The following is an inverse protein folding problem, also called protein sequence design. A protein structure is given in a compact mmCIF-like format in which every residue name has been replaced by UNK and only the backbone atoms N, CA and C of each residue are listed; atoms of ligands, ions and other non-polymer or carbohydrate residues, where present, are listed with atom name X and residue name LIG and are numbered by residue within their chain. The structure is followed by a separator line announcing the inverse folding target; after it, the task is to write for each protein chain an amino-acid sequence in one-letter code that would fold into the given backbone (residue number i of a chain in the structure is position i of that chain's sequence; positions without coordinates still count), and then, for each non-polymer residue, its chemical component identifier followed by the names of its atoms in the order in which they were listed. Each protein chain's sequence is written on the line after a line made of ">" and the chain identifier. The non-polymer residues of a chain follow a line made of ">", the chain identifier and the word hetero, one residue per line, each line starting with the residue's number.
data_IF_201788979547
#
_entry.id   IF_201788979547
#
_cell.length_a   1.000
_cell.length_b   1.000
_cell.length_c   1.000
_cell.angle_alpha   90.00
_cell.angle_beta   90.00
_cell.angle_gamma   90.00
#
_symmetry.space_group_name_H-M   'P 1'
#
loop_
_entity.id
_entity.type
_entity.pdbx_description
1 polymer ?
#
# COMPACT_ATOMS: atom_id res chain seq x y z
N UNK A 1 15.72 -11.25 -18.32
CA UNK A 1 16.35 -11.19 -16.82
C UNK A 1 16.66 -10.09 -16.08
N UNK A 2 17.28 -9.35 -16.32
CA UNK A 2 17.11 -8.14 -15.48
C UNK A 2 15.99 -7.27 -14.81
N UNK A 3 14.65 -7.26 -15.82
CA UNK A 3 13.41 -6.82 -15.87
C UNK A 3 13.05 -7.50 -14.26
N UNK A 4 12.76 -8.64 -14.76
CA UNK A 4 12.66 -9.78 -13.68
C UNK A 4 13.46 -9.55 -12.33
N UNK A 5 14.21 -9.56 -12.70
CA UNK A 5 14.90 -9.09 -10.81
C UNK A 5 14.64 -7.68 -10.49
N UNK A 6 14.48 -6.85 -11.56
CA UNK A 6 14.20 -5.45 -11.01
C UNK A 6 12.49 -5.13 -10.45
N UNK A 7 11.91 -5.67 -11.10
CA UNK A 7 10.35 -6.32 -10.31
C UNK A 7 10.60 -7.15 -8.83
N UNK A 8 11.26 -7.60 -8.61
CA UNK A 8 11.72 -8.42 -7.50
C UNK A 8 12.13 -7.60 -6.33
N UNK A 9 12.83 -6.90 -6.94
CA UNK A 9 13.62 -5.88 -5.73
C UNK A 9 12.91 -5.08 -5.43
N UNK A 10 11.70 -4.33 -6.86
CA UNK A 10 11.09 -3.05 -6.06
C UNK A 10 9.66 -3.66 -4.89
N UNK A 11 9.41 -4.84 -5.26
CA UNK A 11 8.38 -5.86 -4.28
C UNK A 11 9.03 -5.92 -3.19
N UNK A 12 10.09 -6.40 -2.67
CA UNK A 12 11.09 -6.61 -1.51
C UNK A 12 11.17 -4.93 -0.84
N UNK A 13 11.19 -4.49 -1.81
CA UNK A 13 11.45 -2.67 -1.19
C UNK A 13 10.25 -2.60 -0.58
N UNK A 14 8.87 -2.95 -1.15
CA UNK A 14 7.47 -2.55 -0.32
C UNK A 14 7.24 -3.11 0.44
N UNK A 15 7.92 -4.27 0.22
CA UNK A 15 7.57 -5.22 0.95
C UNK A 15 8.10 -5.20 2.74
N UNK A 16 9.72 -4.53 2.66
CA UNK A 16 10.31 -3.99 3.66
C UNK A 16 10.15 -3.18 4.62
N UNK A 17 9.28 -2.04 3.65
CA UNK A 17 8.59 -0.30 3.86
C UNK A 17 7.43 -1.28 4.84
N UNK A 18 6.88 -1.98 4.69
CA UNK A 18 5.66 -2.36 5.26
C UNK A 18 6.15 -3.51 6.43
N UNK A 19 7.33 -3.85 6.39
CA UNK A 19 7.78 -4.62 7.58
C UNK A 19 7.91 -3.36 8.98
N UNK A 20 9.21 -2.78 8.42
CA UNK A 20 9.71 -1.15 9.16
C UNK A 20 8.66 -1.08 10.14
N UNK A 21 7.19 -0.42 9.31
CA UNK A 21 5.78 0.37 9.51
C UNK A 21 5.38 -0.44 10.71
N UNK A 22 4.92 -2.22 10.41
CA UNK A 22 4.20 -2.54 11.27
C UNK A 22 5.26 -2.91 12.47
N UNK A 23 6.32 -2.81 12.33
CA UNK A 23 7.90 -3.13 13.28
C UNK A 23 7.46 -1.93 14.28
N UNK A 24 7.23 -0.27 13.59
CA UNK A 24 7.10 0.59 14.64
C UNK A 24 6.26 1.25 15.09
N UNK A 25 4.68 1.18 14.52
CA UNK A 25 3.44 0.83 15.16
C UNK A 25 3.56 -0.63 16.55
N UNK A 26 4.20 -1.21 16.11
CA UNK A 26 4.03 -2.04 17.76
C UNK A 26 5.34 -1.39 18.48
N UNK A 27 6.01 -1.11 18.62
CA UNK A 27 7.42 -0.51 19.44
C UNK A 27 7.20 0.97 19.59
N UNK A 28 6.34 1.50 18.83
CA UNK A 28 6.36 2.98 18.96
C UNK A 28 4.67 3.42 19.17
N UNK A 29 3.79 2.48 19.90
CA UNK A 29 2.41 2.14 19.85
C UNK A 29 1.78 3.74 20.10
N UNK A 30 2.60 4.73 21.34
CA UNK A 30 1.68 5.50 21.73
C UNK A 30 2.13 7.12 20.44
N UNK A 31 3.13 6.98 20.06
CA UNK A 31 3.09 7.90 19.31
C UNK A 31 2.20 7.86 17.91
N UNK A 32 2.20 6.82 17.37
CA UNK A 32 1.27 6.26 16.11
C UNK A 32 -0.15 6.43 16.33
N UNK A 33 -0.69 6.13 18.00
CA UNK A 33 -1.71 5.99 18.15
C UNK A 33 -2.25 7.40 18.68
N UNK A 34 -1.39 8.34 19.11
CA UNK A 34 -1.59 9.88 19.39
C UNK A 34 -2.14 10.24 17.94
N UNK A 35 -1.60 10.16 16.65
CA UNK A 35 -2.11 10.39 15.32
C UNK A 35 -3.87 10.09 15.00
N UNK A 36 -3.84 8.89 15.05
CA UNK A 36 -5.21 8.36 14.66
C UNK A 36 -6.77 8.82 15.66
N UNK A 37 -6.01 9.20 17.14
CA UNK A 37 -6.65 9.87 18.00
C UNK A 37 -7.10 11.12 17.72
N UNK A 38 -6.08 11.90 17.50
CA UNK A 38 -6.35 13.59 17.00
C UNK A 38 -7.07 13.50 15.53
N UNK A 39 -6.90 12.62 14.90
CA UNK A 39 -7.35 12.30 13.35
C UNK A 39 -8.94 12.68 13.71
N UNK A 40 -9.24 11.48 14.54
CA UNK A 40 -10.60 10.38 14.84
C UNK A 40 -11.37 11.68 15.43
N UNK A 41 -10.89 12.51 16.90
CA UNK A 41 -11.46 13.24 17.61
C UNK A 41 -11.72 14.61 16.77
N UNK A 42 -11.18 14.61 15.63
CA UNK A 42 -11.07 16.34 14.59
C UNK A 42 -10.84 17.15 15.69
N UNK A 43 -9.91 17.70 16.98
CA UNK A 43 -9.99 18.50 17.67
C UNK A 43 -8.89 18.94 16.85
N UNK A 44 -7.88 19.20 15.88
CA UNK A 44 -7.10 20.39 15.53
C UNK A 44 -7.93 21.03 14.40
N UNK A 45 -9.10 20.33 13.81
CA UNK A 45 -9.54 20.98 12.68
C UNK A 45 -10.11 22.64 12.57
N UNK A 46 -10.53 22.74 11.89
CA UNK A 46 -10.19 24.57 11.78
C UNK A 46 -11.78 24.85 12.78
N UNK A 47 -11.46 26.05 13.36
CA UNK A 47 -12.45 26.79 14.48
C UNK A 47 -14.00 26.73 13.81
N UNK A 48 -14.91 26.23 14.13
CA UNK A 48 -16.40 26.75 13.57
C UNK A 48 -16.53 25.68 12.42
N UNK A 49 -16.00 24.67 12.80
CA UNK A 49 -16.13 23.45 11.92
C UNK A 49 -17.72 22.73 11.77
N UNK A 50 -18.50 22.97 10.85
CA UNK A 50 -19.93 22.21 11.17
C UNK A 50 -19.89 20.38 10.78
N UNK A 51 -18.33 20.02 10.34
CA UNK A 51 -18.33 18.45 10.48
C UNK A 51 -17.89 17.91 11.73
N UNK A 52 -17.88 18.74 12.93
CA UNK A 52 -17.94 18.07 14.16
C UNK A 52 -19.08 16.69 14.88
N UNK A 53 -19.57 16.84 14.02
CA UNK A 53 -20.63 15.41 14.03
C UNK A 53 -20.19 14.32 13.91
N UNK A 54 -18.89 14.20 13.17
CA UNK A 54 -18.24 13.02 12.43
C UNK A 54 -17.09 12.79 13.57
N UNK A 55 -16.62 13.60 14.79
CA UNK A 55 -15.71 13.23 15.43
C UNK A 55 -16.35 12.21 16.43
N UNK A 56 -15.36 11.33 16.69
CA UNK A 56 -15.40 9.42 17.31
C UNK A 56 -14.37 10.14 18.80
N UNK A 57 -15.67 10.37 19.87
CA UNK A 57 -14.66 10.82 21.10
C UNK A 57 -14.59 9.52 21.96
N UNK A 58 -14.55 8.39 21.46
CA UNK A 58 -14.67 7.30 22.85
C UNK A 58 -13.32 7.05 22.80
N UNK A 59 -12.49 6.39 23.71
CA UNK A 59 -10.76 5.96 23.31
C UNK A 59 -11.18 4.22 22.59
N UNK A 60 -11.98 3.65 23.20
CA UNK A 60 -12.07 2.52 22.59
C UNK A 60 -12.84 2.54 21.10
N UNK A 61 -13.33 3.50 20.35
CA UNK A 61 -13.19 3.81 18.91
C UNK A 61 -11.60 3.83 17.94
N UNK A 62 -10.93 4.76 19.16
CA UNK A 62 -9.77 4.96 18.48
C UNK A 62 -8.45 3.74 18.44
N UNK A 63 -9.05 3.03 19.75
CA UNK A 63 -7.91 1.55 20.00
C UNK A 63 -8.14 0.71 18.71
N UNK A 64 -10.01 0.61 18.54
CA UNK A 64 -10.42 0.00 17.15
C UNK A 64 -9.70 0.30 15.74
N UNK A 65 -9.99 1.17 15.79
CA UNK A 65 -9.48 1.94 13.97
C UNK A 65 -8.23 1.69 14.34
N UNK A 66 -6.92 2.16 15.01
CA UNK A 66 -5.70 1.49 15.73
C UNK A 66 -5.57 0.70 15.10
N UNK A 67 -6.03 -0.75 16.12
CA UNK A 67 -5.85 -1.99 15.90
C UNK A 67 -5.77 -2.25 14.72
N UNK A 68 -7.18 -2.39 13.65
CA UNK A 68 -7.41 -1.98 12.22
C UNK A 68 -6.57 -2.06 10.62
N UNK A 69 -5.83 -0.69 11.78
CA UNK A 69 -5.09 -0.32 10.61
C UNK A 69 -3.38 -0.84 10.86
N UNK A 70 -3.46 -1.51 11.73
CA UNK A 70 -2.27 -2.17 12.41
C UNK A 70 -2.47 -4.05 11.50
N UNK A 71 -3.40 -4.52 11.92
CA UNK A 71 -4.48 -5.71 10.76
C UNK A 71 -4.14 -5.26 9.71
N UNK A 72 -4.37 -4.26 9.07
CA UNK A 72 -4.10 -4.42 7.40
C UNK A 72 -3.10 -4.20 6.83
N UNK A 73 -2.03 -3.94 7.79
CA UNK A 73 -0.26 -3.65 7.35
C UNK A 73 0.16 -4.83 7.78
N UNK A 74 -0.55 -5.33 8.72
CA UNK A 74 0.61 -6.58 8.61
C UNK A 74 -0.18 -7.82 7.67
N UNK A 75 -1.77 -7.25 7.20
CA UNK A 75 -1.74 -8.35 6.15
C UNK A 75 -1.38 -8.17 4.87
N UNK A 76 -1.28 -6.71 4.61
CA UNK A 76 -0.58 -6.27 3.22
C UNK A 76 0.80 -6.71 3.24
N UNK A 77 2.02 -7.07 4.74
CA UNK A 77 2.90 -7.16 4.86
C UNK A 77 3.32 -8.70 4.23
N UNK A 78 2.59 -9.21 4.69
CA UNK A 78 2.40 -11.18 4.59
C UNK A 78 2.10 -11.46 3.50
N UNK A 79 1.02 -10.47 2.38
CA UNK A 79 1.20 -11.10 0.97
C UNK A 79 1.90 -9.96 0.24
N UNK A 80 2.61 -9.17 0.76
CA UNK A 80 3.54 -8.65 -0.62
C UNK A 80 5.06 -9.67 -0.69
N UNK A 81 5.42 -10.20 1.13
CA UNK A 81 6.65 -11.34 0.92
C UNK A 81 5.79 -12.40 0.18
N UNK A 82 4.60 -12.99 0.24
CA UNK A 82 4.21 -14.24 -0.51
C UNK A 82 4.29 -13.62 -1.89
N UNK A 83 3.81 -12.76 -2.24
CA UNK A 83 4.26 -12.27 -3.85
C UNK A 83 5.34 -12.55 -4.31
N UNK A 84 6.38 -11.51 -3.21
CA UNK A 84 8.07 -12.02 -3.66
C UNK A 84 8.53 -13.22 -3.59
N UNK A 85 8.01 -13.99 -2.49
CA UNK A 85 8.37 -15.24 -2.90
C UNK A 85 8.27 -16.30 -4.32
N UNK A 86 6.65 -15.65 -4.52
CA UNK A 86 6.22 -16.73 -5.74
C UNK A 86 7.33 -15.78 -6.94
N UNK A 87 7.04 -14.62 -6.98
CA UNK A 87 8.43 -13.97 -8.17
C UNK A 87 9.54 -14.73 -8.28
N UNK A 88 10.19 -15.00 -6.84
CA UNK A 88 11.45 -15.22 -6.90
C UNK A 88 11.55 -16.93 -7.36
N UNK A 89 10.54 -17.40 -6.95
CA UNK A 89 10.80 -18.76 -7.52
C UNK A 89 10.29 -19.20 -8.66
N UNK A 90 9.55 -17.78 -9.75
CA UNK A 90 9.59 -17.78 -11.28
C UNK A 90 10.73 -16.54 -11.82
N UNK A 91 11.39 -16.63 -11.18
CA UNK A 91 12.51 -15.53 -11.70
C UNK A 91 13.24 -16.56 -13.05
N UNK A 92 13.21 -17.48 -13.25
CA UNK A 92 13.52 -18.40 -14.26
C UNK A 92 13.03 -19.26 -15.20
N UNK A 93 11.56 -19.26 -14.57
CA UNK A 93 10.48 -19.75 -15.36
C UNK A 93 10.61 -19.54 -16.73
N UNK A 94 9.19 -20.09 -17.27
CA UNK A 94 8.62 -19.36 -18.65
C UNK A 94 7.73 -18.50 -18.20
N UNK A 95 7.73 -17.31 -19.04
CA UNK A 95 7.31 -16.18 -19.22
C UNK A 95 5.42 -16.43 -18.98
N UNK A 96 4.75 -17.49 -19.26
CA UNK A 96 3.31 -17.70 -18.90
C UNK A 96 3.45 -18.02 -16.90
N UNK A 97 4.36 -18.87 -16.43
CA UNK A 97 4.46 -19.02 -15.48
C UNK A 97 4.77 -17.39 -14.54
N UNK A 98 5.73 -16.96 -15.14
CA UNK A 98 6.01 -16.01 -14.05
C UNK A 98 4.95 -14.79 -14.66
N UNK A 99 4.23 -14.70 -15.31
CA UNK A 99 3.10 -13.93 -15.53
C UNK A 99 2.19 -14.10 -14.50
N UNK A 100 1.68 -15.75 -14.19
CA UNK A 100 0.86 -16.16 -13.13
C UNK A 100 1.54 -15.47 -11.97
N UNK A 101 2.64 -16.02 -11.40
CA UNK A 101 3.46 -15.04 -9.84
C UNK A 101 3.13 -13.75 -9.57
N UNK A 102 3.14 -12.80 -10.93
CA UNK A 102 2.94 -11.77 -10.69
C UNK A 102 1.28 -11.13 -10.50
N UNK A 103 0.61 -12.46 -10.74
CA UNK A 103 -0.80 -11.76 -10.31
C UNK A 103 -1.26 -11.69 -8.68
N UNK A 104 -0.36 -12.49 -7.88
CA UNK A 104 -0.36 -12.19 -5.95
C UNK A 104 0.29 -11.19 -5.98
N UNK A 105 1.69 -10.67 -6.09
CA UNK A 105 2.54 -9.79 -5.85
C UNK A 105 0.97 -8.12 -6.20
N UNK A 106 0.42 -8.42 -7.61
CA UNK A 106 -0.48 -7.29 -7.68
C UNK A 106 -1.53 -7.02 -6.91
N UNK A 107 -2.14 -8.49 -6.83
CA UNK A 107 -3.01 -8.33 -5.12
C UNK A 107 -2.39 -7.75 -4.48
N UNK A 108 -1.53 -7.86 -3.42
CA UNK A 108 -0.65 -7.26 -2.47
C UNK A 108 -0.46 -5.93 -2.45
N UNK A 109 0.22 -5.75 -3.68
CA UNK A 109 0.07 -3.84 -4.41
C UNK A 109 -1.63 -3.53 -4.21
N UNK A 110 -2.18 -4.24 -4.71
CA UNK A 110 -3.87 -3.76 -4.56
C UNK A 110 -4.46 -3.13 -3.31
N UNK A 111 -4.10 -3.94 -1.97
CA UNK A 111 -4.37 -4.27 -0.76
C UNK A 111 -3.91 -3.01 -0.17
N UNK A 112 -2.14 -2.96 -0.56
CA UNK A 112 -1.44 -1.68 -0.06
C UNK A 112 -2.12 -0.39 -0.37
N UNK A 113 -2.91 -0.12 -1.68
CA UNK A 113 -2.91 1.16 -2.26
C UNK A 113 -4.35 1.98 -2.46
N UNK A 114 -5.01 0.07 -1.31
CA UNK A 114 -6.67 0.45 -0.88
C UNK A 114 -6.24 1.05 0.92
N UNK A 115 -5.35 0.90 1.18
CA UNK A 115 -5.23 1.10 2.52
C UNK A 115 -4.61 2.80 2.66
N UNK A 116 -3.44 3.10 1.41
CA UNK A 116 -3.26 4.57 1.54
C UNK A 116 -4.83 5.31 1.22
N UNK A 117 -5.19 4.79 0.14
CA UNK A 117 -6.79 5.62 -0.96
C UNK A 117 -7.90 5.92 0.44
N UNK A 118 -7.93 4.54 0.29
CA UNK A 118 -9.81 4.65 1.51
C UNK A 118 -9.43 5.14 2.86
N UNK A 119 -8.70 4.54 3.75
CA UNK A 119 -8.10 4.79 5.42
C UNK A 119 -7.41 6.09 5.12
N UNK A 120 -6.28 6.38 4.23
CA UNK A 120 -5.99 7.65 4.91
C UNK A 120 -6.29 8.76 4.02
N UNK A 121 -6.40 9.02 2.34
CA UNK A 121 -6.90 9.93 1.54
C UNK A 121 -8.73 10.47 1.63
N UNK A 122 -9.64 8.92 2.09
CA UNK A 122 -10.77 9.28 1.47
C UNK A 122 -11.50 9.02 3.26
N UNK A 123 -11.43 8.36 3.95
CA UNK A 123 -11.39 8.73 5.45
C UNK A 123 -11.00 9.24 6.09
N UNK A 124 -9.50 9.22 6.56
CA UNK A 124 -8.62 10.38 7.26
C UNK A 124 -8.88 11.63 7.02
N UNK A 125 -8.71 11.84 5.41
CA UNK A 125 -8.52 13.71 4.63
C UNK A 125 -9.91 13.91 4.58
N UNK A 126 -10.76 13.38 4.19
CA UNK A 126 -11.83 13.79 3.50
C UNK A 126 -13.53 14.10 5.03
N UNK A 127 -13.37 12.49 5.01
CA UNK A 127 -14.57 12.32 6.26
C UNK A 127 -14.04 12.94 7.36
N UNK A 128 -12.64 12.81 7.73
CA UNK A 128 -12.35 13.67 9.34
C UNK A 128 -11.90 14.78 9.13
N UNK A 129 -11.27 15.17 7.51
CA UNK A 129 -10.93 16.45 7.45
C UNK A 129 -9.61 16.80 7.98
N UNK A 130 -9.02 15.51 8.00
CA UNK A 130 -7.28 15.77 8.49
C UNK A 130 -6.48 16.62 7.81
N UNK A 131 -7.04 16.44 6.68
CA UNK A 131 -6.31 18.34 5.99
C UNK A 131 -6.07 19.31 6.59
N UNK A 132 -7.06 19.60 7.27
CA UNK A 132 -7.53 21.03 8.04
C UNK A 132 -6.65 20.87 9.12
N UNK A 133 -5.66 20.12 10.00
CA UNK A 133 -4.90 19.72 10.90
C UNK A 133 -3.44 20.54 10.50
N UNK A 134 -2.61 21.10 10.92
CA UNK A 134 -1.83 21.42 10.58
C UNK A 134 0.11 20.69 11.22
N UNK A 135 -1.01 20.04 12.67
CA UNK A 135 -0.19 19.03 12.93
C UNK A 135 -0.30 17.47 12.81
N UNK A 136 -1.03 17.00 12.58
CA UNK A 136 -1.89 15.73 12.26
C UNK A 136 -2.09 15.29 11.23
N UNK A 137 -1.76 15.96 10.24
CA UNK A 137 -2.04 15.85 8.63
C UNK A 137 -0.87 15.08 8.07
N UNK A 138 -1.51 13.88 7.54
CA UNK A 138 -0.99 12.35 7.09
C UNK A 138 -1.11 12.36 5.30
N UNK A 139 -1.58 13.49 4.94
CA UNK A 139 -2.11 13.20 3.32
C UNK A 139 -0.92 13.19 2.55
N UNK A 140 -0.37 14.17 2.41
CA UNK A 140 1.20 14.28 1.86
C UNK A 140 2.15 12.99 2.18
N UNK A 141 2.08 12.12 2.98
CA UNK A 141 2.48 10.75 2.96
C UNK A 141 2.01 9.99 2.52
N UNK A 142 0.68 10.21 2.73
CA UNK A 142 -0.15 8.93 2.39
C UNK A 142 -0.31 8.79 0.61
N UNK A 143 -0.19 10.14 0.33
CA UNK A 143 -0.19 10.44 -1.10
C UNK A 143 1.23 9.90 -2.37
N UNK A 144 2.29 9.87 -1.15
CA UNK A 144 3.41 9.74 -1.72
C UNK A 144 3.55 8.57 -1.76
N UNK A 145 3.35 7.94 -1.00
CA UNK A 145 3.17 6.57 -0.61
C UNK A 145 2.19 5.39 -1.45
N UNK A 146 0.76 6.30 -1.91
CA UNK A 146 0.20 5.22 -2.92
C UNK A 146 0.66 5.73 -4.34
N UNK A 147 1.30 6.79 -4.49
CA UNK A 147 2.36 6.95 -5.94
C UNK A 147 3.37 5.92 -5.99
N UNK A 148 4.35 6.05 -5.08
CA UNK A 148 5.27 5.61 -5.42
C UNK A 148 4.68 3.31 -5.25
N UNK A 149 3.65 3.24 -4.95
CA UNK A 149 3.19 1.78 -4.56
C UNK A 149 2.36 1.86 -6.20
N UNK A 150 1.66 2.61 -6.25
CA UNK A 150 1.13 2.46 -7.83
C UNK A 150 2.02 2.63 -8.92
N UNK A 151 2.84 3.12 -8.66
CA UNK A 151 4.34 3.42 -10.02
C UNK A 151 4.91 1.69 -10.36
N UNK A 152 5.04 1.37 -8.88
CA UNK A 152 5.84 0.13 -8.92
C UNK A 152 5.27 -1.62 -9.24
N UNK A 153 3.43 -0.96 -9.18
CA UNK A 153 2.37 -1.87 -9.70
C UNK A 153 2.58 -1.98 -10.92
N UNK A 154 2.50 -0.40 -11.42
CA UNK A 154 2.33 -0.43 -12.88
C UNK A 154 3.50 -0.91 -13.61
N UNK A 155 4.65 -0.90 -13.29
CA UNK A 155 5.95 -1.16 -13.62
C UNK A 155 5.81 -3.34 -13.54
N UNK A 156 5.17 -3.36 -12.35
CA UNK A 156 4.99 -4.84 -12.15
C UNK A 156 4.22 -5.25 -13.17
N UNK A 157 2.98 -5.33 -13.76
CA UNK A 157 2.24 -5.09 -14.44
C UNK A 157 2.29 -5.53 -15.75
N UNK A 158 3.58 -4.77 -16.06
CA UNK A 158 4.39 -4.49 -17.79
C UNK A 158 4.47 -6.14 -18.18
N UNK A 159 4.24 -6.59 -19.56
CA UNK A 159 4.64 -7.64 -20.13
C UNK A 159 6.30 -7.88 -20.41
N UNK A 160 6.79 -8.70 -20.10
CA UNK A 160 8.53 -9.05 -20.55
C UNK A 160 8.77 -9.12 -21.80
N UNK A 161 7.98 -8.53 -22.46
CA UNK A 161 8.70 -8.55 -24.08
C UNK A 161 8.98 -9.33 -24.75
N UNK A 162 8.91 -10.34 -24.27
CA UNK A 162 9.46 -12.08 -25.00
C UNK A 162 8.64 -12.12 -26.06
N UNK A 163 7.26 -12.29 -25.86
CA UNK A 163 6.07 -12.85 -26.53
C UNK A 163 6.27 -12.15 -28.43
N UNK A 164 6.37 -11.24 -28.14
CA UNK A 164 6.41 -9.72 -29.47
C UNK A 164 6.90 -10.49 -30.32
N UNK A 165 8.36 -10.92 -30.34
CA UNK A 165 8.88 -11.40 -31.09
C UNK A 165 9.15 -12.75 -31.86
N UNK A 166 8.74 -13.68 -30.81
CA UNK A 166 7.93 -15.08 -31.07
C UNK A 166 6.97 -15.31 -32.22
N UNK A 167 5.42 -14.64 -31.97
CA UNK A 167 4.89 -13.84 -32.97
C UNK A 167 5.29 -13.63 -34.11
N UNK A 168 6.13 -12.58 -33.90
CA UNK A 168 6.29 -11.84 -35.43
C UNK A 168 7.36 -13.13 -35.94
N UNK A 169 8.28 -14.02 -35.66
CA UNK A 169 8.99 -14.48 -36.10
C UNK A 169 8.15 -16.18 -36.58
N UNK A 170 6.99 -16.46 -35.91
CA UNK A 170 5.70 -17.10 -36.79
C UNK A 170 5.25 -16.62 -37.87
N UNK A 171 4.80 -15.23 -37.93
CA UNK A 171 3.99 -14.90 -38.41
C UNK A 171 5.02 -14.34 -39.99
N UNK A 172 6.06 -14.22 -40.02
CA UNK A 172 7.05 -14.66 -41.01
C UNK A 172 7.67 -15.63 -41.64
N UNK A 173 7.27 -17.11 -40.90
CA UNK A 173 7.32 -18.35 -41.31
C UNK A 173 6.07 -18.62 -42.54
N UNK A 174 5.27 -18.36 -42.18
CA UNK A 174 3.90 -18.51 -42.85
C UNK A 174 3.46 -17.30 -44.23
#
# INVERSE_FOLDING_TARGET
>A
MITRAAKLLLLCGIALFYTLLVFNNLTDFDSNYEFVRHVLMMDTTFPGNHGMWRALPLPAEHLAFYFGIIAWEIATMALLWIGAWRLFRALRAPAAEFHRAKQAAIAALTVSLLMWLVAFLSVGAEWFLMWQSRTWNGQEAAFRMFAVVGIVMIFLAQDEGIEKQGQKHREREK
#
